data_IF_574960502656
#
_entry.id   IF_574960502656
#
_cell.length_a   1.000
_cell.length_b   1.000
_cell.length_c   1.000
_cell.angle_alpha   90.00
_cell.angle_beta   90.00
_cell.angle_gamma   90.00
#
_symmetry.space_group_name_H-M   'P 1'
#
loop_
_entity.id
_entity.type
_entity.pdbx_description
1 polymer ?
#
# COMPACT_ATOMS: atom_id res chain seq x y z
N UNK A 1 -50.99 3.12 35.47
CA UNK A 1 -49.43 2.30 35.95
C UNK A 1 -48.45 1.69 35.24
N UNK A 2 -48.95 0.45 34.08
CA UNK A 2 -48.11 -0.08 33.32
C UNK A 2 -47.75 0.42 32.29
N UNK A 3 -48.43 1.55 31.67
CA UNK A 3 -48.02 1.81 30.04
C UNK A 3 -46.69 2.99 30.34
N UNK A 4 -46.86 3.52 31.59
CA UNK A 4 -45.26 4.24 32.24
C UNK A 4 -43.96 3.81 31.92
N UNK A 5 -44.27 2.38 32.85
CA UNK A 5 -43.09 1.52 32.98
C UNK A 5 -42.34 0.90 31.37
N UNK A 6 -43.61 0.92 30.48
CA UNK A 6 -42.98 0.39 29.63
C UNK A 6 -42.59 1.24 28.31
N UNK A 7 -42.61 2.51 28.57
CA UNK A 7 -42.12 4.16 28.05
C UNK A 7 -41.06 4.11 28.32
N UNK A 8 -40.73 3.89 29.80
CA UNK A 8 -39.66 4.39 30.92
C UNK A 8 -38.49 3.21 30.27
N UNK A 9 -39.06 2.13 30.22
CA UNK A 9 -38.15 0.76 29.66
C UNK A 9 -37.47 1.01 28.13
N UNK A 10 -38.48 1.43 27.23
CA UNK A 10 -38.50 1.97 25.68
C UNK A 10 -37.38 3.38 25.79
N UNK A 11 -37.36 4.12 26.09
CA UNK A 11 -36.50 5.14 26.53
C UNK A 11 -35.20 4.74 27.14
N UNK A 12 -34.84 4.07 28.22
CA UNK A 12 -33.65 3.40 28.70
C UNK A 12 -33.14 3.00 27.38
N UNK A 13 -33.67 1.73 26.89
CA UNK A 13 -33.30 0.81 25.67
C UNK A 13 -32.11 1.93 24.59
N UNK A 14 -33.20 2.92 24.25
CA UNK A 14 -32.98 3.66 22.82
C UNK A 14 -31.52 4.14 23.42
N UNK A 15 -31.75 4.89 24.86
CA UNK A 15 -30.82 5.91 25.19
C UNK A 15 -29.03 4.81 25.60
N UNK A 16 -29.21 3.92 25.63
CA UNK A 16 -28.08 2.27 26.14
C UNK A 16 -27.47 2.19 24.42
N UNK A 17 -28.59 2.16 23.60
CA UNK A 17 -28.55 1.48 22.14
C UNK A 17 -27.52 3.06 21.42
N UNK A 18 -28.07 4.09 21.37
CA UNK A 18 -27.67 5.36 21.01
C UNK A 18 -25.90 5.58 21.54
N UNK A 19 -25.89 5.12 22.70
CA UNK A 19 -24.32 4.88 23.49
C UNK A 19 -23.10 4.17 22.79
N UNK A 20 -24.27 2.79 22.97
CA UNK A 20 -23.08 1.92 22.21
C UNK A 20 -22.95 2.68 20.73
N UNK A 21 -23.37 2.65 19.99
CA UNK A 21 -23.25 3.45 18.39
C UNK A 21 -21.68 4.68 18.39
N UNK A 22 -22.26 5.47 19.47
CA UNK A 22 -21.49 6.52 19.58
C UNK A 22 -19.89 6.02 20.16
N UNK A 23 -19.48 5.29 20.62
CA UNK A 23 -18.28 4.58 21.81
C UNK A 23 -17.74 3.63 20.32
N UNK A 24 -18.29 3.18 19.33
CA UNK A 24 -17.85 2.26 18.52
C UNK A 24 -16.75 3.07 16.99
N UNK A 25 -15.33 2.57 17.31
CA UNK A 25 -14.79 3.68 15.95
C UNK A 25 -14.84 2.54 15.48
N UNK A 26 -15.80 2.51 14.46
CA UNK A 26 -16.58 1.07 13.58
C UNK A 26 -17.26 2.33 12.14
N UNK A 27 -15.82 3.32 11.53
CA UNK A 27 -16.05 3.47 9.88
C UNK A 27 -15.61 4.83 9.98
N UNK A 28 -13.94 4.75 10.27
CA UNK A 28 -13.20 5.56 9.39
C UNK A 28 -13.00 4.61 7.61
N UNK A 29 -14.34 4.48 6.93
CA UNK A 29 -14.15 3.79 5.56
C UNK A 29 -13.85 4.84 4.42
N UNK A 30 -12.37 4.77 4.96
CA UNK A 30 -11.58 4.89 3.53
C UNK A 30 -11.66 4.53 2.44
N UNK A 31 -12.53 4.41 1.18
CA UNK A 31 -12.45 3.67 0.00
C UNK A 31 -11.16 3.34 -0.26
N UNK A 32 -10.06 3.09 0.28
CA UNK A 32 -9.05 2.61 -0.04
C UNK A 32 -8.95 1.30 -0.51
N UNK A 33 -9.46 1.27 -2.12
CA UNK A 33 -9.77 0.24 -2.57
C UNK A 33 -9.40 -1.60 -2.41
N UNK A 34 -9.93 -1.91 -1.40
CA UNK A 34 -9.46 -3.16 -0.93
C UNK A 34 -8.49 -4.67 -1.76
N UNK A 35 -6.87 -3.79 -2.26
CA UNK A 35 -6.62 -4.42 -3.40
C UNK A 35 -6.69 -6.03 -3.09
N UNK A 36 -7.32 -6.33 -3.99
CA UNK A 36 -7.56 -7.99 -3.96
C UNK A 36 -6.22 -8.88 -4.25
N UNK A 37 -6.32 -9.61 -2.67
CA UNK A 37 -4.98 -10.74 -3.05
C UNK A 37 -6.01 -12.04 -3.91
N UNK A 38 -4.63 -12.05 -5.11
CA UNK A 38 -4.47 -12.97 -6.08
C UNK A 38 -5.97 -12.32 -7.46
N UNK A 39 -6.01 -11.06 -7.24
CA UNK A 39 -6.10 -10.58 -8.35
C UNK A 39 -5.27 -10.20 -9.55
N UNK A 40 -5.47 -10.67 -10.85
CA UNK A 40 -4.90 -9.68 -11.67
C UNK A 40 -4.66 -8.37 -11.79
N UNK A 41 -3.80 -7.71 -12.00
CA UNK A 41 -3.21 -6.36 -11.35
C UNK A 41 -2.01 -5.89 -12.70
N UNK A 42 -2.55 -4.88 -13.40
CA UNK A 42 -1.62 -4.31 -14.26
C UNK A 42 -0.58 -3.53 -13.29
N UNK A 43 0.66 -3.85 -13.95
CA UNK A 43 1.92 -3.42 -13.78
C UNK A 43 2.80 -2.56 -14.32
N UNK A 44 3.62 -1.56 -13.67
CA UNK A 44 4.10 -0.55 -14.36
C UNK A 44 5.41 -1.48 -14.53
N UNK A 45 5.81 -0.83 -16.44
CA UNK A 45 7.34 -1.94 -17.10
C UNK A 45 8.68 -1.30 -16.39
N UNK A 46 8.60 -0.47 -15.18
CA UNK A 46 9.64 0.22 -14.61
C UNK A 46 9.40 -0.64 -13.43
N UNK A 47 8.70 -1.56 -12.91
CA UNK A 47 8.71 -2.43 -11.47
C UNK A 47 9.77 -3.49 -11.45
N UNK A 48 10.43 -3.84 -10.26
CA UNK A 48 11.57 -4.14 -10.38
C UNK A 48 11.20 -5.93 -10.35
N UNK A 49 10.56 -6.37 -10.03
CA UNK A 49 9.62 -7.12 -10.41
C UNK A 49 9.68 -7.41 -11.36
N UNK A 50 9.13 -6.44 -12.35
CA UNK A 50 8.58 -6.79 -13.64
C UNK A 50 9.80 -7.18 -14.74
N UNK A 51 11.08 -6.05 -14.37
CA UNK A 51 11.70 -6.35 -15.08
C UNK A 51 13.08 -7.55 -14.82
N UNK A 52 12.66 -7.90 -13.60
CA UNK A 52 13.32 -9.29 -13.23
C UNK A 52 12.71 -10.27 -13.93
N UNK A 53 11.27 -10.45 -13.76
CA UNK A 53 10.78 -11.65 -14.93
C UNK A 53 11.32 -11.43 -16.47
N UNK A 54 11.20 -9.85 -17.10
CA UNK A 54 11.53 -10.06 -18.19
C UNK A 54 12.55 -10.27 -18.48
N UNK A 55 13.77 -10.31 -17.62
CA UNK A 55 15.24 -10.54 -17.37
C UNK A 55 15.22 -12.08 -17.65
N UNK A 56 14.86 -12.61 -16.49
CA UNK A 56 14.34 -14.33 -16.46
C UNK A 56 14.15 -14.71 -17.75
N UNK A 57 12.90 -14.29 -18.48
CA UNK A 57 11.98 -15.24 -19.37
C UNK A 57 13.15 -14.71 -21.02
N UNK A 58 13.64 -13.72 -20.83
CA UNK A 58 14.94 -13.20 -22.22
C UNK A 58 15.80 -14.45 -22.10
N UNK A 59 16.51 -14.32 -20.53
CA UNK A 59 17.51 -15.25 -20.60
C UNK A 59 16.78 -16.77 -21.02
N UNK A 60 16.23 -17.52 -20.68
CA UNK A 60 15.67 -19.07 -21.04
C UNK A 60 15.49 -18.60 -22.50
N UNK A 61 14.91 -18.10 -22.97
CA UNK A 61 14.52 -17.50 -24.61
C UNK A 61 15.95 -17.58 -25.01
N UNK A 62 16.78 -17.05 -24.61
CA UNK A 62 18.05 -17.44 -25.75
C UNK A 62 18.90 -18.15 -25.21
N UNK A 63 18.34 -18.94 -24.15
CA UNK A 63 19.16 -20.04 -24.07
C UNK A 63 18.93 -21.23 -24.73
N UNK A 64 17.40 -21.21 -24.91
CA UNK A 64 16.64 -22.26 -25.63
C UNK A 64 17.08 -22.31 -27.12
N UNK A 65 17.03 -20.74 -27.55
CA UNK A 65 16.89 -20.69 -29.14
C UNK A 65 18.72 -21.45 -29.50
N UNK A 66 18.63 -22.02 -30.83
CA UNK A 66 19.23 -21.93 -31.83
C UNK A 66 19.94 -20.89 -32.53
N UNK A 67 19.79 -19.67 -32.11
CA UNK A 67 19.72 -18.63 -33.37
C UNK A 67 21.26 -18.46 -32.61
N UNK A 68 21.93 -18.32 -33.87
CA UNK A 68 23.42 -17.60 -33.85
C UNK A 68 23.26 -15.85 -33.05
N UNK A 69 22.24 -15.39 -32.89
CA UNK A 69 21.91 -13.92 -32.07
C UNK A 69 21.45 -13.94 -31.00
N UNK A 70 21.79 -13.44 -29.67
CA UNK A 70 20.75 -13.39 -28.90
C UNK A 70 19.86 -11.98 -28.94
N UNK A 71 18.62 -12.66 -28.55
CA UNK A 71 17.28 -12.03 -28.91
C UNK A 71 16.96 -10.70 -27.56
N UNK A 72 16.52 -9.45 -27.65
CA UNK A 72 16.43 -8.39 -27.23
C UNK A 72 14.79 -8.22 -27.25
N UNK A 73 14.45 -7.68 -25.80
CA UNK A 73 12.86 -7.43 -25.95
C UNK A 73 13.16 -5.90 -26.57
N UNK A 74 12.40 -5.27 -27.42
CA UNK A 74 12.27 -4.29 -27.83
C UNK A 74 11.37 -3.16 -27.51
N UNK A 75 9.98 -3.59 -27.21
CA UNK A 75 8.86 -2.67 -26.29
C UNK A 75 8.22 -4.01 -25.24
N UNK A 76 7.74 -3.68 -24.30
CA UNK A 76 6.69 -4.19 -23.00
C UNK A 76 5.57 -3.64 -23.51
N UNK A 77 4.62 -4.55 -24.26
CA UNK A 77 2.97 -4.23 -24.58
C UNK A 77 2.58 -4.14 -23.41
N UNK A 78 2.34 -5.07 -22.32
CA UNK A 78 1.67 -4.98 -21.40
C UNK A 78 2.64 -5.99 -20.13
N UNK A 79 2.84 -5.36 -18.61
CA UNK A 79 3.09 -5.90 -17.67
C UNK A 79 2.00 -6.13 -16.72
N UNK A 80 1.58 -7.38 -16.09
CA UNK A 80 0.54 -7.96 -15.52
C UNK A 80 1.26 -8.67 -14.17
N UNK A 81 0.68 -8.19 -12.93
CA UNK A 81 0.96 -8.94 -11.79
C UNK A 81 -0.24 -9.79 -10.88
N UNK A 82 0.27 -10.80 -10.39
CA UNK A 82 -1.26 -11.51 -9.76
C UNK A 82 -0.50 -11.24 -7.69
N UNK A 83 -0.96 -10.22 -7.16
CA UNK A 83 -0.20 -10.29 -5.42
C UNK A 83 -1.00 -11.76 -5.12
N UNK A 84 -0.36 -12.61 -4.90
CA UNK A 84 -0.32 -13.84 -3.75
C UNK A 84 -0.04 -13.33 -2.39
N UNK A 85 -0.82 -14.10 -1.26
CA UNK A 85 -1.14 -13.74 -0.11
C UNK A 85 0.65 -13.37 0.55
N UNK A 86 1.66 -14.44 -0.11
CA UNK A 86 2.68 -13.98 0.18
C UNK A 86 3.80 -12.94 -0.04
N UNK A 87 3.56 -12.86 -1.19
CA UNK A 87 3.88 -11.14 -2.07
C UNK A 87 3.52 -9.72 -1.40
N UNK A 88 2.70 -9.64 -0.98
CA UNK A 88 2.34 -8.28 -0.15
C UNK A 88 2.94 -8.67 0.98
N UNK A 89 3.50 -9.38 1.93
CA UNK A 89 4.12 -9.51 3.08
C UNK A 89 5.61 -9.10 2.73
N UNK A 90 6.36 -9.41 1.82
CA UNK A 90 7.05 -9.25 1.06
C UNK A 90 7.56 -8.00 0.93
N UNK A 91 6.51 -7.30 0.15
CA UNK A 91 6.66 -6.02 -0.53
C UNK A 91 5.96 -4.96 0.17
N UNK A 92 5.66 -5.17 1.49
CA UNK A 92 5.30 -4.33 2.47
C UNK A 92 6.89 -3.89 3.36
N UNK A 93 7.53 -4.99 3.68
CA UNK A 93 8.42 -4.59 4.16
C UNK A 93 9.86 -3.52 3.14
N UNK A 94 9.85 -3.91 2.04
CA UNK A 94 10.61 -3.11 1.33
C UNK A 94 10.12 -1.85 1.28
N UNK A 95 8.85 -1.49 0.73
CA UNK A 95 8.12 0.01 1.49
C UNK A 95 8.16 0.72 2.68
N UNK A 96 8.54 -0.25 3.77
CA UNK A 96 8.92 0.33 5.06
C UNK A 96 9.92 1.10 5.30
N UNK A 97 11.06 -0.07 4.75
CA UNK A 97 12.78 0.31 4.57
C UNK A 97 12.97 1.70 4.05
N UNK A 98 12.64 1.37 2.44
CA UNK A 98 12.75 2.81 1.92
C UNK A 98 12.13 3.79 2.39
N UNK A 99 11.25 4.15 2.95
CA UNK A 99 10.28 5.17 4.08
C UNK A 99 11.47 5.80 5.20
N UNK A 100 11.78 4.74 6.14
CA UNK A 100 12.64 4.55 7.37
C UNK A 100 13.85 5.22 6.43
N UNK A 101 14.53 4.91 5.59
CA UNK A 101 15.54 5.60 4.69
C UNK A 101 15.40 6.64 4.07
N UNK A 102 14.23 7.07 3.99
CA UNK A 102 14.21 8.42 3.59
C UNK A 102 14.08 9.77 4.75
N UNK A 103 13.39 8.76 6.18
CA UNK A 103 13.32 9.83 7.19
C UNK A 103 14.79 10.31 7.90
N UNK A 104 15.63 9.09 7.71
CA UNK A 104 17.16 9.84 8.06
C UNK A 104 17.96 10.64 7.21
N UNK A 105 17.18 11.45 5.90
CA UNK A 105 18.24 12.27 5.28
C UNK A 105 17.41 13.66 5.26
N UNK A 106 15.96 13.51 6.04
CA UNK A 106 15.39 14.80 6.51
C UNK A 106 15.81 15.69 7.69
N UNK A 107 16.51 15.12 8.45
CA UNK A 107 16.77 15.34 10.16
C UNK A 107 18.23 16.56 9.78
N UNK A 108 19.03 16.45 8.54
CA UNK A 108 20.10 17.44 8.83
C UNK A 108 19.74 18.68 7.63
N UNK A 109 18.61 19.44 8.33
CA UNK A 109 18.54 20.96 7.91
C UNK A 109 18.64 21.63 8.88
N UNK A 110 19.58 21.72 9.68
CA UNK A 110 19.88 22.99 11.05
C UNK A 110 19.73 24.25 10.02
N UNK A 111 18.56 25.41 10.29
CA UNK A 111 18.96 26.84 10.15
C UNK A 111 19.72 28.04 10.97
N UNK A 112 20.80 28.57 10.03
CA UNK A 112 22.02 29.22 10.74
C UNK A 112 21.23 30.34 11.88
N UNK A 113 21.96 30.55 12.60
CA UNK A 113 22.35 31.58 13.36
C UNK A 113 23.07 32.56 12.80
N UNK A 114 22.64 33.64 12.34
CA UNK A 114 22.61 35.03 13.59
C UNK A 114 23.60 36.28 13.36
N UNK A 115 23.02 37.35 13.05
CA UNK A 115 24.25 38.27 12.58
C UNK A 115 25.04 38.66 13.59
N UNK A 116 26.04 39.06 13.23
CA UNK A 116 27.03 40.45 13.69
C UNK A 116 26.82 41.41 12.65
N UNK A 117 26.57 42.65 12.87
CA UNK A 117 25.98 44.07 12.76
C UNK A 117 27.56 44.84 13.41
N UNK A 118 28.37 45.70 12.62
CA UNK A 118 28.29 46.96 12.56
C UNK A 118 29.90 47.32 13.23
N UNK A 119 30.68 48.20 13.23
CA UNK A 119 31.16 48.48 12.27
C UNK A 119 32.05 49.27 11.16
#
# INVERSE_FOLDING_TARGET
>A
MARSLRIALLLMATLVLALALAVSPAASANPSKTRLVGGLEDADVNEEGVQQALNFALSEYNKASNDAFHSRAIRVVRARKQVRPWDRVSGQRSRQGDRDAGSLHRERAEPAPGGCGIP
#
